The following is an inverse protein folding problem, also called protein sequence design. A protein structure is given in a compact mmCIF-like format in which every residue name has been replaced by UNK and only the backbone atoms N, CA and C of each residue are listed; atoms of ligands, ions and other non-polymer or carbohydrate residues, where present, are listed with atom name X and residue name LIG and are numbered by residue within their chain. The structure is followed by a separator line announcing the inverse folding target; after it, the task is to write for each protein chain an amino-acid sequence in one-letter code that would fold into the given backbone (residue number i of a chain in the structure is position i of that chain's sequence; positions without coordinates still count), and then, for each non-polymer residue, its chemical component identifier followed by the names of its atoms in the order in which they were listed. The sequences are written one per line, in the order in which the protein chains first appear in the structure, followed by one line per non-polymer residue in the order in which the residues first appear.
data_IF_903428930256
#
_entry.id   IF_903428930256
#
_cell.length_a   1.000
_cell.length_b   1.000
_cell.length_c   1.000
_cell.angle_alpha   90.00
_cell.angle_beta   90.00
_cell.angle_gamma   90.00
#
_symmetry.space_group_name_H-M   'P 1'
#
loop_
_entity.id
_entity.type
_entity.pdbx_description
1 polymer ?
#
# COMPACT_ATOMS: atom_id res chain seq x y z
N UNK A 1 11.97 -5.81 10.62
CA UNK A 1 12.28 -4.85 11.50
C UNK A 1 14.29 -4.33 10.92
N UNK A 2 14.39 -3.04 11.12
CA UNK A 2 16.21 -2.81 10.70
C UNK A 2 15.64 -1.41 11.19
N UNK A 3 16.87 -0.79 11.71
CA UNK A 3 17.38 0.76 11.59
C UNK A 3 17.33 1.43 10.30
N UNK A 4 16.98 2.34 9.92
CA UNK A 4 17.07 3.44 9.14
C UNK A 4 17.40 4.87 8.98
N UNK A 5 18.51 5.33 9.19
CA UNK A 5 18.47 6.73 10.03
C UNK A 5 19.09 6.49 11.24
N UNK A 6 19.09 6.02 12.25
CA UNK A 6 18.88 5.82 13.46
C UNK A 6 17.64 5.57 13.91
N UNK A 7 16.17 5.49 13.37
CA UNK A 7 15.26 5.26 13.59
C UNK A 7 14.99 3.82 13.06
N UNK A 8 13.72 3.22 13.88
CA UNK A 8 13.73 2.40 13.80
C UNK A 8 12.12 1.77 12.92
N UNK A 9 12.25 0.87 12.14
CA UNK A 9 11.29 0.46 11.33
C UNK A 9 10.59 -0.70 10.95
N UNK A 10 9.92 -1.17 11.13
CA UNK A 10 8.96 -2.33 10.72
C UNK A 10 8.45 -2.21 9.30
N UNK A 11 8.85 -3.08 8.59
CA UNK A 11 8.03 -3.17 7.09
C UNK A 11 7.91 -4.68 6.61
N UNK A 12 6.67 -4.54 6.08
CA UNK A 12 6.59 -5.93 4.77
C UNK A 12 7.70 -5.68 3.94
N UNK A 13 8.41 -6.77 2.85
CA UNK A 13 9.20 -6.44 2.08
C UNK A 13 9.01 -8.22 1.08
N UNK A 14 8.64 -7.64 0.32
CA UNK A 14 8.25 -8.08 -1.40
C UNK A 14 9.93 -8.78 -1.76
N UNK A 15 10.68 -9.76 -1.16
CA UNK A 15 12.45 -9.77 -1.89
C UNK A 15 11.83 -9.95 -3.53
N UNK A 16 10.92 -10.46 -4.19
CA UNK A 16 10.63 -10.61 -5.52
C UNK A 16 10.74 -9.14 -6.11
N UNK A 17 10.25 -8.47 -5.89
CA UNK A 17 9.70 -6.64 -6.28
C UNK A 17 10.43 -5.68 -5.62
N UNK A 18 11.44 -6.38 -4.81
CA UNK A 18 11.45 -4.78 -3.73
C UNK A 18 10.88 -4.04 -3.20
N UNK A 19 9.32 -4.51 -3.01
CA UNK A 19 8.35 -3.39 -2.94
C UNK A 19 8.49 -3.54 -0.94
N UNK A 20 7.63 -2.42 -0.57
CA UNK A 20 8.41 -2.04 0.99
C UNK A 20 6.64 -1.16 1.04
N UNK A 21 6.66 -1.70 2.54
CA UNK A 21 5.02 -0.93 3.26
C UNK A 21 5.43 -1.29 4.74
N UNK A 22 5.14 0.10 5.90
CA UNK A 22 5.43 -0.20 7.04
C UNK A 22 5.64 0.82 7.60
N UNK A 23 5.92 1.11 8.72
CA UNK A 23 5.70 2.15 9.74
C UNK A 23 7.12 2.12 10.88
N UNK A 24 7.84 3.53 11.39
CA UNK A 24 8.63 3.58 12.23
C UNK A 24 7.87 3.94 13.54
N UNK A 25 9.22 4.13 14.47
CA UNK A 25 8.66 3.87 15.96
C UNK A 25 8.06 5.73 16.07
N UNK A 26 8.19 6.37 15.54
CA UNK A 26 7.81 8.11 15.67
C UNK A 26 6.17 8.02 15.00
N UNK A 27 5.61 7.09 14.79
CA UNK A 27 4.18 6.86 13.83
C UNK A 27 4.26 6.80 12.83
N UNK A 28 4.94 7.43 11.75
CA UNK A 28 5.11 7.35 10.39
C UNK A 28 4.94 6.27 9.79
N UNK A 29 3.66 5.88 9.06
CA UNK A 29 3.52 4.98 8.41
C UNK A 29 3.14 5.09 6.75
N UNK A 30 3.43 4.40 6.16
CA UNK A 30 3.47 4.54 4.58
C UNK A 30 2.80 3.26 3.93
N UNK A 31 2.30 3.00 2.73
CA UNK A 31 1.26 2.11 2.37
C UNK A 31 0.84 2.45 0.54
N UNK A 32 1.52 1.90 -0.25
CA UNK A 32 1.22 2.18 -1.38
C UNK A 32 0.07 0.93 -2.16
N UNK A 33 -0.58 1.65 -3.14
CA UNK A 33 -1.15 0.79 -4.08
C UNK A 33 -1.25 1.34 -5.65
N UNK A 34 -0.24 -0.08 -6.46
CA UNK A 34 0.35 0.35 -7.38
C UNK A 34 -0.94 0.76 -8.70
N UNK A 35 -0.24 1.17 -9.73
CA UNK A 35 -1.20 1.82 -10.45
C UNK A 35 -0.27 1.51 -11.73
N UNK A 36 -0.67 -0.01 -12.33
CA UNK A 36 0.35 -0.63 -12.92
C UNK A 36 0.50 -0.36 -14.26
N UNK A 37 0.09 0.89 -14.60
CA UNK A 37 0.32 1.45 -16.34
C UNK A 37 1.32 2.61 -15.67
N UNK A 38 1.77 2.63 -14.72
CA UNK A 38 2.98 4.32 -14.15
C UNK A 38 4.05 3.83 -14.94
N UNK A 39 4.66 2.76 -15.40
CA UNK A 39 6.12 2.77 -15.92
C UNK A 39 5.73 3.07 -17.62
N UNK A 40 6.55 3.77 -18.36
CA UNK A 40 7.02 4.14 -19.54
C UNK A 40 7.32 2.98 -20.10
N UNK A 41 7.15 2.87 -21.71
CA UNK A 41 7.95 1.88 -22.10
C UNK A 41 9.58 1.68 -22.45
N UNK A 42 10.19 2.69 -22.28
CA UNK A 42 11.48 2.62 -21.59
C UNK A 42 12.05 1.93 -20.25
N UNK A 43 11.21 2.32 -18.73
CA UNK A 43 11.42 1.91 -17.94
C UNK A 43 10.96 0.36 -17.98
N UNK A 44 9.81 0.41 -18.56
CA UNK A 44 9.11 -1.06 -18.73
C UNK A 44 10.60 -2.40 -19.46
N UNK A 45 10.88 -1.51 -20.30
CA UNK A 45 12.52 -2.07 -21.05
C UNK A 45 13.47 -2.35 -20.38
N UNK A 46 13.76 -1.50 -19.70
CA UNK A 46 14.82 -1.34 -18.30
C UNK A 46 14.53 -2.02 -17.60
N UNK A 47 13.61 -2.65 -17.12
CA UNK A 47 13.50 -3.22 -15.94
C UNK A 47 13.41 -5.02 -16.33
N UNK A 48 12.35 -5.30 -17.72
CA UNK A 48 12.74 -5.99 -18.21
C UNK A 48 14.50 -6.91 -18.98
N UNK A 49 14.79 -5.63 -19.41
CA UNK A 49 16.18 -6.18 -20.64
C UNK A 49 17.53 -6.21 -18.71
N UNK A 50 17.58 -5.52 -17.55
CA UNK A 50 18.42 -6.25 -16.86
C UNK A 50 18.06 -6.77 -15.06
N UNK A 51 17.08 -6.83 -15.04
CA UNK A 51 16.48 -7.81 -14.32
C UNK A 51 16.20 -6.54 -12.79
N UNK A 52 16.13 -5.54 -13.09
CA UNK A 52 16.17 -4.63 -12.12
C UNK A 52 15.15 -4.56 -11.28
N UNK A 53 15.13 -4.35 -10.03
CA UNK A 53 13.64 -4.35 -9.71
C UNK A 53 13.15 -2.71 -9.38
N UNK A 54 11.69 -2.46 -9.09
CA UNK A 54 11.32 -1.05 -8.71
C UNK A 54 12.32 -0.27 -7.73
N UNK A 55 12.65 0.50 -8.16
CA UNK A 55 12.93 1.51 -6.80
C UNK A 55 12.28 2.07 -5.80
N UNK A 56 10.84 1.56 -6.00
CA UNK A 56 9.70 2.12 -4.91
C UNK A 56 10.01 1.44 -3.34
N UNK A 57 10.27 0.60 -3.18
CA UNK A 57 10.59 -0.30 -2.21
C UNK A 57 11.93 0.80 -1.44
N UNK A 58 12.77 0.98 -2.24
CA UNK A 58 13.62 1.61 -1.46
C UNK A 58 13.39 3.22 -1.16
N UNK A 59 12.79 4.03 -2.02
CA UNK A 59 12.24 5.09 -1.64
C UNK A 59 11.16 5.10 -0.49
N UNK A 60 10.61 4.23 -0.66
CA UNK A 60 9.62 3.80 0.46
C UNK A 60 10.08 3.45 2.09
N UNK A 61 10.68 2.45 2.05
CA UNK A 61 12.23 2.41 3.38
C UNK A 61 12.67 3.62 4.07
N UNK A 62 13.54 4.48 2.73
CA UNK A 62 14.16 6.19 2.85
C UNK A 62 13.30 7.27 3.38
N UNK A 63 11.64 7.05 2.91
CA UNK A 63 10.40 7.59 3.54
C UNK A 63 9.99 7.32 4.89
N UNK A 64 10.15 6.02 5.33
CA UNK A 64 10.26 5.75 6.63
C UNK A 64 11.15 5.93 8.01
N UNK A 65 13.08 5.96 6.98
CA UNK A 65 13.71 6.34 7.65
C UNK A 65 13.41 8.03 8.39
N UNK A 66 12.29 8.63 7.90
CA UNK A 66 12.37 10.33 8.04
C UNK A 66 11.70 10.27 9.71
N UNK A 67 11.94 11.95 10.30
CA UNK A 67 11.78 12.14 11.74
C UNK A 67 10.38 12.80 11.87
N UNK A 68 9.84 13.10 10.83
CA UNK A 68 8.61 13.60 10.36
C UNK A 68 7.80 13.30 9.19
N UNK A 69 6.65 13.84 9.02
CA UNK A 69 5.89 13.74 7.84
C UNK A 69 6.09 14.28 6.97
N UNK A 70 6.31 15.69 7.07
CA UNK A 70 6.71 16.50 5.54
C UNK A 70 8.13 15.77 5.08
N UNK A 71 8.88 15.33 6.12
CA UNK A 71 10.34 14.94 5.45
C UNK A 71 10.34 13.47 4.40
N UNK A 72 9.18 12.87 5.17
CA UNK A 72 9.23 11.14 4.54
C UNK A 72 8.10 11.57 3.86
N UNK A 73 7.16 12.60 3.14
CA UNK A 73 6.84 12.80 1.81
C UNK A 73 7.89 13.53 1.06
N UNK A 74 9.01 14.41 1.36
CA UNK A 74 9.77 14.66 0.45
C UNK A 74 10.50 13.48 0.03
N UNK A 75 10.87 12.54 0.68
CA UNK A 75 11.72 11.24 0.44
C UNK A 75 10.75 10.50 -0.79
N UNK A 76 9.80 10.48 0.28
CA UNK A 76 8.70 9.87 -1.38
C UNK A 76 8.73 10.36 -2.71
N UNK A 77 8.68 11.50 -2.65
CA UNK A 77 8.14 12.34 -4.20
C UNK A 77 9.88 12.85 -4.78
N UNK A 78 10.53 12.69 -4.23
CA UNK A 78 11.87 13.50 -4.98
C UNK A 78 12.73 12.52 -4.96
N UNK A 79 12.90 11.35 -4.14
CA UNK A 79 13.96 10.33 -4.26
C UNK A 79 14.12 9.80 -5.43
N UNK A 80 14.61 9.93 -6.61
CA UNK A 80 14.88 8.86 -7.58
C UNK A 80 14.06 8.83 -8.56
N UNK A 81 12.69 10.07 -8.75
CA UNK A 81 11.45 9.90 -9.38
C UNK A 81 10.60 9.46 -8.98
N UNK A 82 10.71 9.83 -7.23
CA UNK A 82 9.61 9.35 -6.65
C UNK A 82 8.95 7.85 -6.53
N UNK A 83 7.80 7.64 -5.74
CA UNK A 83 6.87 6.47 -5.66
C UNK A 83 5.73 6.38 -6.48
N UNK A 84 5.47 5.70 -7.58
CA UNK A 84 4.58 5.23 -8.01
C UNK A 84 3.09 4.76 -7.46
N UNK A 85 1.88 5.13 -8.30
CA UNK A 85 1.08 4.76 -7.55
C UNK A 85 0.45 5.79 -6.74
N UNK A 86 -0.70 5.01 -6.34
CA UNK A 86 -1.54 5.80 -4.94
C UNK A 86 -0.56 5.34 -3.46
N UNK A 87 0.04 6.51 -2.86
CA UNK A 87 0.69 6.66 -1.70
C UNK A 87 0.10 6.86 -0.64
N UNK A 88 -0.45 6.34 0.60
CA UNK A 88 -0.48 7.04 1.73
C UNK A 88 0.69 7.09 2.77
N UNK A 89 0.87 8.53 3.18
CA UNK A 89 1.57 8.57 4.54
C UNK A 89 0.86 9.17 5.57
N UNK A 90 1.35 8.85 6.38
CA UNK A 90 0.37 9.20 7.66
C UNK A 90 0.96 9.50 8.84
N UNK A 91 0.99 10.04 10.25
CA UNK A 91 0.86 10.37 11.04
C UNK A 91 -0.43 9.71 12.51
N UNK A 92 -0.12 9.90 13.44
CA UNK A 92 -1.40 10.36 14.31
C UNK A 92 -2.42 10.89 14.17
N UNK A 93 -1.56 12.50 13.88
CA UNK A 93 -2.51 13.71 13.40
C UNK A 93 -2.86 14.00 11.79
N UNK A 94 -1.76 13.65 10.98
CA UNK A 94 -1.97 13.72 9.50
C UNK A 94 -2.18 12.70 8.66
N UNK A 95 -2.77 12.56 7.99
CA UNK A 95 -3.00 12.03 6.38
C UNK A 95 -2.60 12.55 5.03
N UNK A 96 -1.76 12.24 4.64
CA UNK A 96 -1.65 12.80 3.30
C UNK A 96 -1.78 11.59 2.05
N UNK A 97 -2.16 11.94 1.10
CA UNK A 97 -2.34 11.05 -0.10
C UNK A 97 -1.64 11.60 -1.38
N UNK A 98 -0.95 10.56 -1.89
CA UNK A 98 0.04 11.21 -3.24
C UNK A 98 -0.32 10.32 -4.09
N UNK A 99 -0.99 10.72 -5.50
CA UNK A 99 -1.22 9.70 -6.79
C UNK A 99 -0.65 10.48 -7.78
N UNK A 100 1.30 9.36 -7.73
CA UNK A 100 1.87 9.32 -8.82
C UNK A 100 1.87 8.85 -9.84
N UNK A 101 2.50 9.45 -11.46
CA UNK A 101 2.91 7.94 -12.59
C UNK A 101 4.22 8.95 -12.78
N UNK A 102 4.62 7.91 -14.32
CA UNK A 102 6.17 8.63 -14.91
C UNK A 102 5.37 9.50 -15.84
N UNK A 103 4.06 10.01 -15.84
CA UNK A 103 3.43 10.78 -17.27
C UNK A 103 2.95 11.59 -16.15
N UNK A 104 3.00 11.96 -15.32
CA UNK A 104 1.99 12.93 -14.73
C UNK A 104 2.58 13.35 -13.81
N UNK A 105 2.38 14.78 -13.11
CA UNK A 105 2.84 15.60 -11.61
C UNK A 105 2.46 14.61 -10.39
N UNK A 106 3.20 14.60 -9.71
CA UNK A 106 2.20 14.36 -7.99
C UNK A 106 0.98 14.96 -8.01
N UNK A 107 -0.20 14.23 -7.47
CA UNK A 107 -0.87 15.03 -7.16
C UNK A 107 -1.27 14.84 -5.89
N UNK A 108 -0.70 16.08 -4.52
CA UNK A 108 -0.60 15.80 -3.34
C UNK A 108 -2.15 15.69 -2.47
N UNK A 109 -2.34 15.83 -1.91
CA UNK A 109 -3.70 16.00 -0.90
C UNK A 109 -3.64 15.94 0.74
N UNK A 110 -3.67 16.57 1.37
CA UNK A 110 -3.49 16.37 2.99
C UNK A 110 -5.50 16.25 2.85
N UNK A 111 -5.27 15.61 3.68
CA UNK A 111 -6.53 14.59 3.88
C UNK A 111 -6.72 15.02 5.56
N UNK A 112 -8.60 14.93 6.03
CA UNK A 112 -8.84 14.93 6.93
C UNK A 112 -8.53 13.50 7.77
N UNK A 113 -7.61 13.24 8.96
CA UNK A 113 -7.74 11.65 8.87
C UNK A 113 -8.84 11.14 9.72
N UNK A 114 -9.40 11.92 10.32
CA UNK A 114 -10.96 11.40 11.16
C UNK A 114 -11.87 10.67 9.90
N UNK A 115 -11.63 10.93 8.25
CA UNK A 115 -12.09 10.44 7.26
C UNK A 115 -11.87 9.18 6.66
N UNK A 116 -12.62 7.96 5.64
CA UNK A 116 -11.74 7.24 5.38
C UNK A 116 -11.64 7.27 3.83
N UNK A 117 -10.59 6.53 3.56
CA UNK A 117 -9.63 6.84 2.21
C UNK A 117 -9.83 5.58 1.47
N UNK A 118 -9.87 5.29 0.43
CA UNK A 118 -9.85 4.13 0.22
C UNK A 118 -9.25 4.26 -1.57
N UNK A 119 -7.84 3.39 -2.09
CA UNK A 119 -7.97 3.42 -3.10
C UNK A 119 -7.40 2.17 -3.31
N UNK A 120 -7.36 2.09 -5.07
CA UNK A 120 -7.52 1.06 -5.65
C UNK A 120 -6.43 0.44 -6.80
N UNK A 121 -6.39 -0.05 -7.94
CA UNK A 121 -5.43 0.30 -9.28
C UNK A 121 -6.35 1.15 -10.42
N UNK A 122 -7.03 1.81 -10.29
CA UNK A 122 -7.30 3.20 -11.43
C UNK A 122 -6.80 4.38 -10.45
N UNK A 123 -6.43 5.30 -11.38
CA UNK A 123 -6.24 6.43 -11.20
C UNK A 123 -7.88 7.33 -10.81
N UNK A 124 -7.47 8.13 -9.87
CA UNK A 124 -8.94 9.14 -9.24
C UNK A 124 -8.44 10.69 -9.49
N UNK A 125 -7.24 10.98 -9.78
CA UNK A 125 -6.70 12.24 -9.94
C UNK A 125 -6.35 12.53 -11.07
N UNK A 126 -5.65 11.02 -12.22
CA UNK A 126 -5.36 11.07 -13.35
C UNK A 126 -5.93 9.78 -13.73
N UNK A 127 -7.33 10.22 -14.79
CA UNK A 127 -8.47 9.15 -15.13
C UNK A 127 -7.43 8.09 -15.92
N UNK A 128 -6.60 8.70 -16.79
CA UNK A 128 -5.64 7.81 -17.89
C UNK A 128 -5.02 6.64 -17.27
N UNK A 129 -4.21 6.86 -15.89
CA UNK A 129 -3.27 5.79 -14.81
C UNK A 129 -4.08 4.71 -14.69
N UNK A 130 -3.37 4.04 -14.50
CA UNK A 130 -3.33 2.76 -14.07
C UNK A 130 -4.10 1.98 -15.06
N UNK A 131 -5.44 1.12 -14.39
CA UNK A 131 -6.35 0.51 -14.97
C UNK A 131 -7.62 1.32 -15.69
N UNK A 132 -7.40 1.39 -17.10
CA UNK A 132 -8.43 2.68 -17.26
C UNK A 132 -9.87 1.59 -17.87
N UNK A 133 -9.98 0.51 -18.58
CA UNK A 133 -10.73 -0.25 -18.80
C UNK A 133 -10.85 -1.73 -18.21
N UNK A 134 -12.03 -2.09 -19.32
CA UNK A 134 -11.96 -4.04 -19.44
C UNK A 134 -12.32 -4.52 -17.61
N UNK A 135 -11.83 -5.90 -17.93
CA UNK A 135 -12.29 -6.76 -16.11
C UNK A 135 -11.43 -6.20 -15.16
N UNK A 136 -10.15 -5.57 -15.35
CA UNK A 136 -9.21 -5.09 -14.08
C UNK A 136 -9.52 -3.98 -13.87
N UNK A 137 -9.96 -2.72 -14.55
CA UNK A 137 -10.46 -1.24 -14.37
C UNK A 137 -12.17 -1.74 -13.12
N UNK A 138 -13.23 -3.06 -13.84
CA UNK A 138 -14.02 -3.08 -13.28
C UNK A 138 -13.93 -3.42 -12.39
N UNK A 139 -12.89 -4.66 -11.75
CA UNK A 139 -12.41 -5.14 -10.48
C UNK A 139 -11.94 -4.00 -9.87
N UNK A 140 -10.93 -3.08 -10.15
CA UNK A 140 -10.17 -2.21 -9.38
C UNK A 140 -11.73 -1.35 -8.77
N UNK A 141 -12.67 -0.80 -9.53
CA UNK A 141 -13.69 -0.20 -9.30
C UNK A 141 -14.82 -0.85 -7.80
N UNK A 142 -15.06 -1.77 -8.49
CA UNK A 142 -15.99 -2.94 -7.44
C UNK A 142 -15.09 -3.29 -6.23
N UNK A 143 -14.17 -3.25 -5.84
CA UNK A 143 -13.23 -3.62 -4.87
C UNK A 143 -13.31 -2.46 -4.05
N UNK A 144 -12.68 -1.24 -4.79
CA UNK A 144 -12.65 0.18 -3.76
C UNK A 144 -14.14 0.49 -2.85
N UNK A 145 -15.29 0.26 -4.12
CA UNK A 145 -16.79 0.54 -3.51
C UNK A 145 -17.23 -0.58 -2.57
N UNK A 146 -16.75 -1.77 -2.43
CA UNK A 146 -16.97 -2.55 -1.76
C UNK A 146 -16.15 -2.15 -0.15
N UNK A 147 -14.69 -1.78 -0.48
CA UNK A 147 -14.00 -1.23 0.59
C UNK A 147 -14.66 -0.25 1.36
N UNK A 148 -14.74 0.47 0.49
CA UNK A 148 -15.54 1.55 1.71
C UNK A 148 -17.08 1.46 2.15
N UNK A 149 -17.65 0.17 1.72
CA UNK A 149 -19.19 -0.11 1.98
C UNK A 149 -18.74 -0.93 3.63
N UNK A 150 -17.33 -1.63 3.56
CA UNK A 150 -17.02 -2.30 4.54
C UNK A 150 -16.64 -1.74 5.94
N UNK A 151 -15.51 -1.06 5.35
CA UNK A 151 -14.34 -0.12 6.27
C UNK A 151 -15.44 1.20 6.91
N UNK A 152 -16.32 1.65 6.28
CA UNK A 152 -17.17 2.76 6.87
C UNK A 152 -18.39 2.27 8.14
N UNK A 153 -18.21 0.84 8.54
CA UNK A 153 -19.46 0.39 9.38
C UNK A 153 -18.43 -0.88 10.17
N UNK A 154 -16.83 -0.81 10.65
CA UNK A 154 -16.48 -0.85 11.60
C UNK A 154 -15.84 -0.15 12.35
N UNK A 155 -15.99 -0.68 13.86
CA UNK A 155 -15.98 0.01 15.33
C UNK A 155 -14.33 -0.60 15.73
N UNK A 156 -13.92 -1.42 15.36
CA UNK A 156 -12.74 -1.35 15.53
C UNK A 156 -11.79 -1.98 14.81
N UNK A 157 -10.09 -1.97 14.70
CA UNK A 157 -9.49 -2.08 13.73
C UNK A 157 -9.49 -4.05 13.58
N UNK A 158 -9.35 -4.91 14.59
CA UNK A 158 -9.84 -6.03 14.36
C UNK A 158 -10.76 -6.73 13.51
N UNK A 159 -11.60 -5.93 13.38
CA UNK A 159 -13.22 -6.21 12.28
C UNK A 159 -12.11 -5.74 11.14
N UNK A 160 -11.39 -4.89 10.98
CA UNK A 160 -10.89 -4.33 9.46
C UNK A 160 -9.88 -5.66 8.78
N UNK A 161 -9.51 -6.11 10.08
CA UNK A 161 -8.94 -7.07 9.25
C UNK A 161 -9.66 -8.65 8.86
N UNK A 162 -10.61 -8.61 9.93
CA UNK A 162 -11.54 -9.68 9.57
C UNK A 162 -12.42 -9.63 8.37
N UNK A 163 -13.22 -8.14 8.19
CA UNK A 163 -13.77 -7.49 7.14
C UNK A 163 -13.22 -7.90 6.03
N UNK A 164 -11.97 -7.75 5.81
CA UNK A 164 -10.88 -7.93 4.27
C UNK A 164 -10.44 -8.91 4.04
N UNK A 165 -11.06 -10.00 5.18
CA UNK A 165 -10.69 -11.63 4.44
C UNK A 165 -12.48 -11.89 4.01
N UNK A 166 -12.89 -11.57 4.07
CA UNK A 166 -14.25 -11.64 3.67
C UNK A 166 -14.77 -11.82 2.26
N UNK A 167 -15.14 -12.67 1.86
CA UNK A 167 -15.05 -12.71 0.18
C UNK A 167 -16.45 -12.26 -0.41
N UNK A 168 -16.80 -11.21 -0.60
CA UNK A 168 -18.67 -10.91 -0.80
C UNK A 168 -18.82 -11.43 -2.27
N UNK A 169 -17.85 -12.25 -2.59
CA UNK A 169 -18.47 -13.37 -4.31
C UNK A 169 -17.81 -14.34 -4.13
N UNK A 170 -17.86 -15.52 -4.69
CA UNK A 170 -17.24 -16.68 -5.27
C UNK A 170 -15.56 -16.67 -4.97
N UNK A 171 -15.24 -17.85 -4.14
CA UNK A 171 -13.50 -17.81 -3.87
C UNK A 171 -12.51 -17.28 -5.20
N UNK A 172 -12.54 -17.79 -6.22
CA UNK A 172 -12.20 -17.10 -7.21
C UNK A 172 -12.43 -15.90 -8.40
N UNK A 173 -12.86 -15.13 -7.60
CA UNK A 173 -13.98 -13.99 -8.50
C UNK A 173 -12.73 -12.80 -8.12
N UNK A 174 -12.65 -12.07 -9.12
CA UNK A 174 -11.57 -11.31 -9.35
C UNK A 174 -11.82 -9.83 -8.68
N UNK A 175 -13.15 -9.59 -7.96
CA UNK A 175 -13.88 -8.57 -7.28
C UNK A 175 -13.99 -8.73 -5.52
N UNK A 176 -12.81 -9.49 -5.25
CA UNK A 176 -12.86 -9.72 -4.14
C UNK A 176 -11.80 -9.30 -3.49
N UNK A 177 -11.94 -8.35 -2.72
CA UNK A 177 -10.84 -7.97 -1.40
C UNK A 177 -9.04 -8.92 -1.05
N UNK A 178 -9.79 -9.91 -0.66
CA UNK A 178 -9.14 -11.13 -1.10
C UNK A 178 -8.79 -12.06 -1.45
N UNK A 179 -7.86 -11.55 -2.78
CA UNK A 179 -8.52 -12.62 -3.54
C UNK A 179 -7.67 -13.91 -4.03
N UNK A 180 -7.78 -14.64 -5.08
CA UNK A 180 -7.50 -16.23 -4.79
C UNK A 180 -7.93 -17.08 -5.94
N UNK A 181 -7.21 -16.08 -6.95
CA UNK A 181 -7.35 -16.08 -8.46
C UNK A 181 -6.21 -17.04 -9.18
N UNK A 182 -6.48 -17.19 -10.62
CA UNK A 182 -5.12 -18.11 -11.03
C UNK A 182 -4.02 -17.58 -11.43
N UNK A 183 -4.33 -16.03 -11.72
CA UNK A 183 -3.55 -15.00 -11.87
C UNK A 183 -3.28 -14.10 -11.00
N UNK A 184 -3.59 -14.42 -9.75
CA UNK A 184 -3.29 -13.11 -8.96
C UNK A 184 -4.25 -13.76 -6.95
N UNK A 185 -3.02 -13.49 -6.36
CA UNK A 185 -3.41 -14.19 -4.74
C UNK A 185 -2.80 -13.00 -4.14
N UNK A 186 -4.17 -12.71 -2.99
CA UNK A 186 -3.46 -12.20 -2.15
C UNK A 186 -3.04 -13.04 -1.19
N UNK A 187 -1.28 -12.53 -0.65
CA UNK A 187 -0.57 -13.47 -0.03
C UNK A 187 -0.33 -12.76 1.48
N UNK A 188 -0.96 -11.43 1.70
CA UNK A 188 -0.79 -11.18 3.11
C UNK A 188 -1.78 -9.96 3.16
N UNK A 189 -2.08 -9.40 4.38
CA UNK A 189 -2.69 -8.23 4.96
C UNK A 189 -2.07 -7.73 5.71
N UNK A 190 -1.77 -6.27 5.77
CA UNK A 190 -1.25 -5.59 7.12
C UNK A 190 -1.72 -4.69 7.57
N UNK A 191 -1.94 -4.84 8.65
CA UNK A 191 -2.58 -2.86 9.33
C UNK A 191 -1.60 -2.36 10.32
N UNK A 192 -1.55 -0.89 10.17
CA UNK A 192 -0.37 0.02 10.92
C UNK A 192 -1.27 0.73 11.73
N UNK A 193 -1.11 0.88 13.19
CA UNK A 193 -1.90 1.30 14.36
C UNK A 193 -0.70 2.48 14.64
N UNK A 194 -0.68 3.47 13.92
CA UNK A 194 0.07 4.88 14.01
C UNK A 194 0.04 5.40 14.95
N UNK A 195 -1.22 5.50 15.97
CA UNK A 195 -1.20 5.78 17.29
C UNK A 195 -0.63 5.19 18.47
N UNK A 196 -0.92 3.74 18.17
CA UNK A 196 -0.55 2.87 19.38
C UNK A 196 1.00 2.00 19.06
N UNK A 197 1.28 2.83 17.58
CA UNK A 197 2.65 2.22 17.15
C UNK A 197 2.80 0.81 16.96
N UNK A 198 1.34 0.02 16.94
CA UNK A 198 1.77 -1.60 16.34
C UNK A 198 1.36 -1.97 14.93
N UNK A 199 2.12 -2.45 14.64
CA UNK A 199 2.38 -3.26 12.90
C UNK A 199 1.92 -4.71 13.45
N UNK A 200 0.68 -4.77 12.54
CA UNK A 200 -0.31 -6.11 12.18
C UNK A 200 0.18 -6.70 10.74
N UNK A 201 0.68 -8.23 10.43
CA UNK A 201 0.93 -8.51 9.64
C UNK A 201 0.01 -9.99 9.59
N UNK A 202 -1.11 -10.39 8.61
CA UNK A 202 -1.99 -11.40 8.53
C UNK A 202 -0.98 -12.44 7.11
N UNK A 203 -0.24 -13.17 7.07
CA UNK A 203 -0.25 -14.25 5.77
C UNK A 203 -0.07 -15.57 5.89
N UNK A 204 -0.47 -15.59 4.05
CA UNK A 204 -0.95 -17.01 4.29
C UNK A 204 0.54 -17.64 4.26
N UNK A 205 0.98 -18.61 5.41
CA UNK A 205 2.03 -19.67 4.81
C UNK A 205 1.78 -20.54 4.39
N UNK A 206 2.00 -22.20 4.13
CA UNK A 206 1.59 -23.16 3.11
C UNK A 206 -0.10 -22.80 3.47
N UNK A 207 -0.80 -23.14 1.81
CA UNK A 207 -2.07 -23.55 2.16
C UNK A 207 -2.89 -24.15 2.86
N UNK A 208 -2.17 -25.25 4.10
CA UNK A 208 -2.96 -26.43 4.94
C UNK A 208 -2.51 -25.70 6.51
N UNK A 209 -2.17 -24.40 6.53
CA UNK A 209 -1.71 -24.01 8.04
C UNK A 209 -2.73 -22.97 8.25
N UNK A 210 -3.63 -22.36 6.74
CA UNK A 210 -4.12 -21.07 7.26
C UNK A 210 -3.47 -19.74 7.32
N UNK A 211 -3.93 -19.03 7.81
CA UNK A 211 -3.44 -17.17 8.02
C UNK A 211 -2.21 -17.42 9.42
N UNK A 212 -1.18 -17.25 9.43
CA UNK A 212 -0.43 -16.61 10.40
C UNK A 212 -0.28 -15.36 10.77
N UNK A 213 -0.60 -15.05 12.15
CA UNK A 213 0.14 -13.22 12.54
C UNK A 213 0.96 -13.11 12.76
N UNK A 214 1.64 -12.26 12.88
CA UNK A 214 2.59 -11.22 13.41
C UNK A 214 2.49 -10.19 13.90
N UNK A 215 1.96 -9.86 15.21
CA UNK A 215 2.07 -8.27 15.66
C UNK A 215 3.83 -7.69 16.50
N UNK A 216 3.88 -6.65 16.20
CA UNK A 216 5.06 -5.98 15.97
C UNK A 216 5.00 -4.27 16.90
N UNK A 217 5.06 -4.39 18.57
CA UNK A 217 5.20 -3.29 18.79
C UNK A 217 6.38 -2.28 18.84
N UNK A 218 6.39 -0.66 18.38
CA UNK A 218 7.33 -0.29 18.10
C UNK A 218 7.34 0.35 19.54
N UNK A 219 9.27 1.13 19.81
CA UNK A 219 9.01 1.60 21.02
C UNK A 219 8.22 2.90 20.89
N UNK A 220 8.16 3.38 22.26
CA UNK A 220 7.33 4.64 22.85
C UNK A 220 7.86 5.65 22.88
#
# INVERSE_FOLDING_TARGET
HTLINGIEVVYLHDITTDWSEGMNELGIGMVNSSLLVGYDEKEKSIISKTGKKSKDGIRIRTALGQKNIKDALRAAILTNGGVKGHTFIADPNHLITVEMTSKHKPVIKIQDPSEMYVRTNHGLAHPDAGYTEGPDYKSSVVRRATARAVVGRLKDYKDELLAMRTNRFSHDNPNNMSRDTDKMKTTSQMLLNLTEKIFILNYWGDRTEGFKGIRQELPS
#
